data_IF_995439136790
#
_entry.id   IF_995439136790
#
_cell.length_a   1.000
_cell.length_b   1.000
_cell.length_c   1.000
_cell.angle_alpha   90.00
_cell.angle_beta   90.00
_cell.angle_gamma   90.00
#
_symmetry.space_group_name_H-M   'P 1'
#
loop_
_entity.id
_entity.type
_entity.pdbx_description
1 polymer ?
#
# COMPACT_ATOMS: atom_id res chain seq x y z
N UNK A 1 -33.61 -42.09 -3.93
CA UNK A 1 -32.70 -41.65 -4.48
C UNK A 1 -32.52 -40.21 -5.34
N UNK A 2 -34.37 -39.74 -5.98
CA UNK A 2 -34.40 -38.24 -6.11
C UNK A 2 -33.69 -37.19 -5.48
N UNK A 3 -34.24 -37.57 -3.77
CA UNK A 3 -33.72 -36.41 -2.92
C UNK A 3 -32.31 -36.32 -2.75
N UNK A 4 -31.68 -37.05 -2.28
CA UNK A 4 -29.74 -37.12 -2.86
C UNK A 4 -29.21 -36.81 -4.21
N UNK A 5 -29.97 -36.56 -5.07
CA UNK A 5 -29.33 -36.01 -6.58
C UNK A 5 -29.84 -34.61 -6.44
N UNK A 6 -30.88 -34.16 -5.76
CA UNK A 6 -31.50 -32.90 -5.92
C UNK A 6 -30.41 -32.10 -4.60
N UNK A 7 -30.03 -32.28 -3.96
CA UNK A 7 -29.22 -31.62 -2.52
C UNK A 7 -27.46 -32.00 -3.24
N UNK A 8 -27.44 -32.79 -3.59
CA UNK A 8 -26.33 -33.01 -4.55
C UNK A 8 -26.17 -31.97 -5.75
N UNK A 9 -27.23 -31.33 -6.57
CA UNK A 9 -27.10 -30.38 -7.65
C UNK A 9 -27.20 -28.93 -6.85
N UNK A 10 -28.01 -29.01 -5.99
CA UNK A 10 -27.70 -27.96 -5.10
C UNK A 10 -26.16 -27.12 -4.59
N UNK A 11 -26.00 -28.45 -3.79
CA UNK A 11 -24.42 -28.56 -2.79
C UNK A 11 -23.48 -28.01 -4.50
N UNK A 12 -23.26 -28.51 -5.45
CA UNK A 12 -22.87 -28.35 -6.93
C UNK A 12 -23.36 -26.61 -6.91
N UNK A 13 -23.96 -26.45 -7.31
CA UNK A 13 -24.09 -24.75 -7.46
C UNK A 13 -23.72 -24.22 -6.73
N UNK A 14 -23.29 -24.07 -5.32
CA UNK A 14 -22.94 -23.61 -4.16
C UNK A 14 -21.57 -23.59 -4.45
N UNK A 15 -20.86 -24.78 -4.27
CA UNK A 15 -19.55 -24.74 -4.77
C UNK A 15 -18.72 -23.94 -5.60
N UNK A 16 -19.44 -24.17 -6.54
CA UNK A 16 -19.20 -23.41 -8.37
C UNK A 16 -19.07 -21.84 -8.22
N UNK A 17 -20.52 -21.48 -7.01
CA UNK A 17 -20.42 -19.92 -6.95
C UNK A 17 -19.62 -19.53 -6.21
N UNK A 18 -19.09 -20.51 -5.09
CA UNK A 18 -18.05 -20.19 -4.11
C UNK A 18 -16.17 -20.10 -4.71
N UNK A 19 -16.44 -20.64 -5.60
CA UNK A 19 -14.77 -20.88 -6.66
C UNK A 19 -14.94 -19.70 -7.33
N UNK A 20 -16.18 -19.16 -8.13
CA UNK A 20 -15.67 -18.43 -8.98
C UNK A 20 -15.68 -16.76 -8.20
N UNK A 21 -16.38 -16.94 -7.03
CA UNK A 21 -15.81 -15.79 -5.86
C UNK A 21 -14.33 -15.65 -5.44
N UNK A 22 -14.07 -16.79 -5.45
CA UNK A 22 -12.42 -17.13 -4.73
C UNK A 22 -11.63 -17.03 -5.85
N UNK A 23 -11.58 -16.97 -7.71
CA UNK A 23 -10.33 -17.17 -8.48
C UNK A 23 -10.38 -15.78 -8.66
N UNK A 24 -11.80 -14.87 -8.69
CA UNK A 24 -11.49 -13.06 -8.79
C UNK A 24 -10.85 -12.77 -7.95
N UNK A 25 -10.73 -13.18 -6.74
CA UNK A 25 -10.37 -12.37 -5.68
C UNK A 25 -8.51 -12.86 -5.83
N UNK A 26 -8.13 -13.64 -6.13
CA UNK A 26 -6.78 -14.12 -6.39
C UNK A 26 -6.18 -13.26 -7.54
N UNK A 27 -6.78 -13.33 -8.73
CA UNK A 27 -6.08 -12.39 -9.80
C UNK A 27 -5.82 -11.11 -9.30
N UNK A 28 -7.16 -10.05 -8.90
CA UNK A 28 -7.21 -8.82 -8.60
C UNK A 28 -6.24 -8.40 -7.42
N UNK A 29 -6.06 -9.63 -6.29
CA UNK A 29 -4.94 -9.42 -4.86
C UNK A 29 -3.32 -9.38 -5.56
N UNK A 30 -3.22 -10.00 -6.69
CA UNK A 30 -2.10 -10.16 -7.46
C UNK A 30 -1.71 -8.92 -7.95
N UNK A 31 -2.74 -8.14 -8.93
CA UNK A 31 -2.52 -7.08 -9.12
C UNK A 31 -2.40 -5.60 -8.38
N UNK A 32 -2.88 -6.24 -7.48
CA UNK A 32 -3.40 -4.77 -5.84
C UNK A 32 -1.88 -4.53 -5.60
N UNK A 33 -0.79 -6.47 -5.44
CA UNK A 33 0.12 -6.70 -4.96
C UNK A 33 1.31 -5.71 -5.57
N UNK A 34 1.69 -5.75 -6.58
CA UNK A 34 2.19 -5.51 -7.72
C UNK A 34 2.18 -3.72 -7.97
N UNK A 35 0.84 -3.37 -7.71
CA UNK A 35 0.62 -1.58 -7.44
C UNK A 35 1.31 -1.35 -6.32
N UNK A 36 1.38 -1.72 -4.77
CA UNK A 36 1.55 -1.84 -3.74
C UNK A 36 3.24 -1.96 -3.93
N UNK A 37 3.74 -2.52 -4.36
CA UNK A 37 5.17 -2.51 -4.41
C UNK A 37 5.93 -1.35 -5.06
N UNK A 38 5.27 -1.17 -5.95
CA UNK A 38 5.58 -0.01 -6.97
C UNK A 38 5.42 1.54 -5.87
N UNK A 39 4.49 1.71 -6.21
CA UNK A 39 4.00 2.96 -4.72
C UNK A 39 5.35 3.14 -3.47
N UNK A 40 5.50 1.61 -2.84
CA UNK A 40 6.50 1.65 -1.61
C UNK A 40 8.03 2.19 -2.41
N UNK A 41 8.32 1.72 -3.64
CA UNK A 41 9.26 1.69 -4.00
C UNK A 41 9.70 2.86 -4.15
N UNK A 42 8.36 4.12 -5.25
CA UNK A 42 8.78 5.37 -5.49
C UNK A 42 9.14 5.94 -4.18
N UNK A 43 8.03 5.64 -2.77
CA UNK A 43 8.23 6.61 -1.53
C UNK A 43 9.59 6.11 -1.28
N UNK A 44 10.34 5.16 -1.16
CA UNK A 44 11.43 5.03 -0.91
C UNK A 44 12.92 5.61 -1.26
N UNK A 45 12.30 6.04 -2.67
CA UNK A 45 13.42 7.07 -4.02
C UNK A 45 12.91 8.72 -3.14
N UNK A 46 11.79 8.99 -2.84
CA UNK A 46 11.48 10.09 -2.51
C UNK A 46 11.96 10.68 -1.17
N UNK A 47 12.04 9.31 -0.39
CA UNK A 47 12.19 9.73 1.38
C UNK A 47 14.32 9.61 1.11
N UNK A 48 14.79 8.98 0.50
CA UNK A 48 16.24 9.64 0.76
C UNK A 48 16.68 10.79 -0.41
N UNK A 49 16.14 11.00 -1.28
CA UNK A 49 16.25 12.29 -1.52
C UNK A 49 16.05 13.39 -0.87
N UNK A 50 14.88 13.34 -0.43
CA UNK A 50 14.33 14.16 0.67
C UNK A 50 15.21 14.42 2.09
N UNK A 51 16.12 13.69 2.28
CA UNK A 51 16.82 13.43 3.68
C UNK A 51 17.86 13.79 3.48
N UNK A 52 18.35 13.45 2.06
CA UNK A 52 19.51 13.43 1.51
C UNK A 52 20.25 15.12 1.19
N UNK A 53 18.82 15.77 0.42
CA UNK A 53 18.88 17.50 0.06
C UNK A 53 18.86 18.44 1.60
N UNK A 54 18.04 17.36 2.67
CA UNK A 54 18.16 17.74 3.72
C UNK A 54 19.32 18.08 5.39
N UNK A 55 19.37 17.36 4.83
CA UNK A 55 20.86 16.42 6.19
C UNK A 55 22.21 16.86 5.38
N UNK A 56 21.95 16.50 4.23
CA UNK A 56 23.74 16.12 3.83
C UNK A 56 24.47 17.82 3.47
N UNK A 57 24.20 18.50 3.80
CA UNK A 57 24.85 19.76 4.00
C UNK A 57 26.39 20.01 3.62
N UNK A 58 27.29 19.23 3.69
CA UNK A 58 28.44 19.42 4.21
C UNK A 58 29.63 18.02 3.62
N UNK A 59 30.52 18.38 2.58
CA UNK A 59 31.09 17.38 1.35
C UNK A 59 32.47 17.61 1.98
N UNK A 60 33.06 17.71 2.92
CA UNK A 60 34.34 17.67 3.51
C UNK A 60 35.23 16.23 3.33
N UNK A 61 34.32 15.08 3.48
CA UNK A 61 34.37 14.26 3.79
C UNK A 61 34.11 13.00 2.71
N UNK A 62 34.62 11.91 2.70
CA UNK A 62 33.46 10.96 1.95
C UNK A 62 32.53 9.99 2.77
N UNK A 63 32.88 10.18 3.75
CA UNK A 63 31.72 9.51 5.27
C UNK A 63 30.93 10.83 5.40
N UNK A 64 29.93 9.79 6.25
CA UNK A 64 29.13 10.88 6.57
C UNK A 64 29.40 11.41 8.07
N UNK A 65 29.40 12.57 8.65
CA UNK A 65 29.36 12.76 10.28
C UNK A 65 28.38 12.76 11.08
N UNK A 66 28.47 11.91 12.19
CA UNK A 66 27.55 11.41 13.46
C UNK A 66 26.56 12.28 13.38
N UNK A 67 26.40 13.36 13.20
CA UNK A 67 25.37 14.46 13.39
C UNK A 67 24.51 14.42 12.11
N UNK A 68 24.69 14.28 10.97
CA UNK A 68 24.27 13.81 9.58
C UNK A 68 23.27 12.63 9.55
N UNK A 69 23.66 11.59 10.05
CA UNK A 69 23.10 10.28 10.36
C UNK A 69 22.49 10.39 11.00
N UNK A 70 22.69 10.94 12.89
CA UNK A 70 21.29 11.32 13.39
C UNK A 70 20.35 12.26 12.40
N UNK A 71 20.72 12.57 11.70
CA UNK A 71 19.54 14.03 10.96
C UNK A 71 18.91 12.81 10.24
N UNK A 72 19.22 11.95 9.36
CA UNK A 72 19.05 11.14 8.74
C UNK A 72 18.07 10.17 9.25
N UNK A 73 18.59 9.84 10.56
CA UNK A 73 17.64 8.87 11.38
C UNK A 73 16.03 9.38 11.55
N UNK A 74 16.46 10.81 12.30
CA UNK A 74 14.78 11.41 12.65
C UNK A 74 14.28 11.83 11.36
N UNK A 75 14.81 12.47 10.34
CA UNK A 75 14.17 12.43 8.78
C UNK A 75 13.29 11.45 8.45
N UNK A 76 13.68 10.04 8.35
CA UNK A 76 13.48 9.13 8.05
C UNK A 76 12.10 8.48 8.75
N UNK A 77 12.35 8.59 10.15
CA UNK A 77 10.66 8.21 10.90
C UNK A 77 10.02 9.87 10.73
N UNK A 78 10.26 10.96 10.39
CA UNK A 78 9.43 12.23 10.45
C UNK A 78 9.00 12.04 9.11
N UNK A 79 9.54 11.00 7.70
CA UNK A 79 8.32 11.32 6.82
C UNK A 79 7.80 9.91 6.83
N UNK A 80 8.09 9.09 7.34
CA UNK A 80 6.92 7.90 7.78
C UNK A 80 6.08 8.53 8.24
N UNK A 81 5.79 8.46 9.02
CA UNK A 81 5.03 9.45 10.52
C UNK A 81 3.50 10.27 9.01
N UNK A 82 4.58 11.16 8.41
CA UNK A 82 3.87 12.29 7.49
C UNK A 82 3.09 11.21 6.58
N UNK A 83 3.71 10.35 5.82
CA UNK A 83 3.08 9.76 4.79
C UNK A 83 1.58 9.24 5.09
N UNK A 84 2.06 8.53 6.59
CA UNK A 84 1.06 7.39 6.74
C UNK A 84 -0.31 8.54 7.35
N UNK A 85 0.02 10.05 8.11
CA UNK A 85 -0.93 11.12 8.04
C UNK A 85 -1.46 11.82 7.18
N UNK A 86 -0.39 11.69 5.82
CA UNK A 86 -1.58 12.19 4.61
C UNK A 86 -2.06 11.06 4.18
N UNK A 87 -1.85 10.18 3.79
CA UNK A 87 -2.41 8.69 3.53
C UNK A 87 -4.30 9.08 4.26
N UNK A 88 -4.31 8.84 5.41
CA UNK A 88 -5.62 9.35 5.65
C UNK A 88 -6.22 10.33 5.59
N UNK A 89 -5.42 11.56 5.70
CA UNK A 89 -6.57 12.74 5.11
C UNK A 89 -6.97 12.07 3.50
N UNK A 90 -6.19 11.98 2.79
CA UNK A 90 -6.40 11.73 1.16
C UNK A 90 -8.00 10.61 0.89
N UNK A 91 -7.53 9.48 2.28
CA UNK A 91 -8.89 8.72 2.40
C UNK A 91 -10.12 9.99 2.38
N UNK A 92 -9.76 10.61 3.57
CA UNK A 92 -11.39 11.44 4.32
C UNK A 92 -11.69 12.28 3.06
N UNK A 93 -10.68 13.22 2.13
CA UNK A 93 -10.56 13.81 0.95
C UNK A 93 -11.88 13.30 -0.37
N UNK A 94 -10.79 11.62 -0.62
CA UNK A 94 -11.35 10.97 -1.98
C UNK A 94 -13.10 10.87 -1.31
N UNK A 95 -13.47 10.48 -0.10
CA UNK A 95 -14.82 10.26 0.26
C UNK A 95 -16.02 11.45 0.37
N UNK A 96 -15.38 12.52 1.05
CA UNK A 96 -16.63 14.06 0.48
C UNK A 96 -16.19 13.89 -0.57
N UNK A 97 -15.33 14.20 -1.52
CA UNK A 97 -15.56 14.30 -3.13
C UNK A 97 -16.12 13.47 -3.86
N UNK A 98 -16.57 12.16 -3.57
CA UNK A 98 -17.80 11.23 -3.86
C UNK A 98 -19.15 11.63 -3.39
N UNK A 99 -18.95 12.15 -2.29
CA UNK A 99 -20.55 12.58 -1.88
C UNK A 99 -20.63 13.79 -2.19
N UNK A 100 -20.34 14.67 -2.98
CA UNK A 100 -20.19 16.06 -3.80
C UNK A 100 -21.02 15.84 -4.79
N UNK A 101 -20.59 14.79 -5.80
CA UNK A 101 -20.89 14.01 -7.09
C UNK A 101 -21.90 13.49 -7.04
N UNK A 102 -23.18 13.85 -6.25
CA UNK A 102 -24.32 12.93 -6.36
C UNK A 102 -25.49 14.60 -5.89
#
# INVERSE_FOLDING_TARGET
RKRQNNTRKFHWRATVAACVSITMDAEMTDYLNKMQIKETSDLYVTCTSVCFDRCVMNFTARKLQDSELDCIEKCSQKFAKMNQRLTLRLFEMNKDEMTKQK
#
